data_IF_392111045223
#
_entry.id   IF_392111045223
#
_cell.length_a   1.000
_cell.length_b   1.000
_cell.length_c   1.000
_cell.angle_alpha   90.00
_cell.angle_beta   90.00
_cell.angle_gamma   90.00
#
_symmetry.space_group_name_H-M   'P 1'
#
loop_
_entity.id
_entity.type
_entity.pdbx_description
1 polymer ?
#
# COMPACT_ATOMS: atom_id res chain seq x y z
N UNK A 1 -4.50 9.37 6.98
CA UNK A 1 -4.84 8.58 6.41
C UNK A 1 -5.78 8.28 5.43
N UNK A 2 -7.11 9.11 5.47
CA UNK A 2 -8.01 9.02 4.51
C UNK A 2 -7.62 9.59 2.94
N UNK A 3 -6.51 10.62 3.23
CA UNK A 3 -6.15 11.26 1.78
C UNK A 3 -6.13 10.04 0.83
N UNK A 4 -5.09 8.86 1.54
CA UNK A 4 -4.06 8.08 1.01
C UNK A 4 -4.85 7.22 0.65
N UNK A 5 -5.88 6.46 1.41
CA UNK A 5 -6.83 5.35 1.24
C UNK A 5 -8.08 6.30 -0.09
N UNK A 6 -8.07 7.43 0.25
CA UNK A 6 -9.16 7.64 -1.30
C UNK A 6 -8.46 8.17 -2.43
N UNK A 7 -7.18 8.48 -2.40
CA UNK A 7 -6.57 8.57 -3.75
C UNK A 7 -6.18 7.00 -4.19
N UNK A 8 -5.96 6.11 -3.58
CA UNK A 8 -6.04 4.77 -3.97
C UNK A 8 -6.95 4.55 -4.70
N UNK A 9 -8.22 4.34 -3.48
CA UNK A 9 -9.45 3.66 -4.01
C UNK A 9 -10.02 4.72 -5.42
N UNK A 10 -9.84 5.91 -5.18
CA UNK A 10 -9.91 6.60 -7.10
C UNK A 10 -9.37 6.05 -8.12
N UNK A 11 -7.94 4.91 -8.14
CA UNK A 11 -7.81 4.93 -8.86
C UNK A 11 -7.92 3.26 -8.81
N UNK A 12 -8.94 2.40 -8.57
CA UNK A 12 -9.13 1.37 -8.25
C UNK A 12 -8.63 0.51 -8.02
N UNK A 13 -7.26 1.04 -6.90
CA UNK A 13 -6.02 0.29 -6.45
C UNK A 13 -6.64 -0.20 -4.68
N UNK A 14 -5.73 -0.87 -3.97
CA UNK A 14 -5.72 -1.44 -2.92
C UNK A 14 -4.44 -1.90 -1.75
N UNK A 15 -4.73 -1.36 -0.51
CA UNK A 15 -3.24 -2.03 -0.19
C UNK A 15 -2.81 -3.79 -0.03
N UNK A 16 -1.60 -3.28 -0.10
CA UNK A 16 -1.09 -4.71 -0.21
C UNK A 16 0.30 -4.88 0.53
N UNK A 17 0.36 -6.28 0.84
CA UNK A 17 1.96 -6.25 1.19
C UNK A 17 2.83 -7.48 0.52
N UNK A 18 4.36 -7.29 0.12
CA UNK A 18 5.22 -8.15 -0.38
C UNK A 18 5.27 -9.66 0.48
N UNK A 19 4.75 -10.57 -0.19
CA UNK A 19 4.42 -12.08 0.09
C UNK A 19 5.93 -12.61 1.04
N UNK A 20 6.28 -12.83 1.79
CA UNK A 20 7.83 -13.42 2.41
C UNK A 20 8.11 -12.41 3.43
N UNK A 21 8.00 -11.39 3.37
CA UNK A 21 8.51 -10.29 4.18
C UNK A 21 8.02 -9.95 5.55
N UNK A 22 6.46 -10.36 5.52
CA UNK A 22 6.23 -10.74 7.34
C UNK A 22 6.75 -11.20 8.36
N UNK A 23 7.20 -10.49 9.31
CA UNK A 23 8.04 -11.41 10.67
C UNK A 23 6.81 -12.13 11.81
N UNK A 24 5.59 -11.79 11.47
CA UNK A 24 5.04 -12.78 12.29
C UNK A 24 3.38 -12.85 11.89
N UNK A 25 2.74 -13.75 12.85
CA UNK A 25 1.35 -13.86 12.07
C UNK A 25 0.56 -13.01 11.69
N UNK A 26 0.59 -11.84 12.82
CA UNK A 26 -0.37 -10.72 12.68
C UNK A 26 0.78 -9.32 11.93
N UNK A 27 1.62 -9.55 11.62
CA UNK A 27 2.19 -8.64 11.19
C UNK A 27 2.39 -8.37 9.87
N UNK A 28 1.93 -7.24 9.07
CA UNK A 28 1.95 -7.33 7.17
C UNK A 28 3.61 -7.08 7.22
N UNK A 29 3.95 -7.49 6.26
CA UNK A 29 5.31 -7.27 5.48
C UNK A 29 5.26 -5.98 4.92
N UNK A 30 6.31 -5.45 3.89
CA UNK A 30 6.83 -4.52 3.25
C UNK A 30 5.18 -4.48 3.06
N UNK A 31 4.93 -3.09 2.88
CA UNK A 31 3.59 -2.33 2.18
C UNK A 31 3.55 -1.85 0.55
N UNK A 32 2.85 -2.07 -0.30
CA UNK A 32 2.68 -1.59 -1.77
C UNK A 32 1.47 -1.48 -1.93
N UNK A 33 1.07 -0.76 -2.87
CA UNK A 33 -0.30 -0.38 -3.48
C UNK A 33 -0.24 -0.96 -4.79
N UNK A 34 -1.55 -1.62 -4.99
CA UNK A 34 -1.53 -2.87 -5.95
C UNK A 34 -2.94 -2.43 -6.61
N UNK A 35 -3.25 -2.26 -8.08
CA UNK A 35 -4.22 -2.37 -9.26
C UNK A 35 -4.10 -3.33 -9.97
N UNK A 36 -5.54 -3.38 -10.31
CA UNK A 36 -5.90 -4.40 -10.94
C UNK A 36 -5.14 -4.21 -12.92
N UNK A 37 -4.97 -5.47 -13.10
CA UNK A 37 -4.22 -5.80 -14.40
C UNK A 37 -2.52 -5.53 -14.06
N UNK A 38 -1.57 -5.34 -12.95
CA UNK A 38 -0.85 -5.17 -12.48
C UNK A 38 0.15 -6.47 -12.36
N UNK A 39 1.44 -7.13 -12.83
CA UNK A 39 2.20 -8.42 -12.77
C UNK A 39 2.23 -8.74 -11.94
N UNK A 40 2.30 -7.88 -10.91
CA UNK A 40 2.69 -7.96 -9.02
C UNK A 40 2.01 -8.91 -8.53
N UNK A 41 0.81 -9.73 -8.90
CA UNK A 41 -0.09 -10.45 -8.23
C UNK A 41 0.77 -12.06 -7.61
N UNK A 42 1.60 -12.64 -7.91
CA UNK A 42 2.04 -13.62 -7.43
C UNK A 42 3.08 -13.07 -6.02
N UNK A 43 3.42 -12.16 -6.33
CA UNK A 43 4.60 -11.81 -5.18
C UNK A 43 3.31 -10.62 -3.91
N UNK A 44 2.18 -10.07 -4.23
CA UNK A 44 1.43 -9.19 -3.12
C UNK A 44 0.69 -9.97 -3.02
N UNK A 45 -0.02 -9.97 -1.53
CA UNK A 45 -0.96 -10.51 -0.85
C UNK A 45 -1.83 -8.88 -0.31
N UNK A 46 -3.10 -9.30 -0.70
CA UNK A 46 -3.97 -7.85 -0.67
C UNK A 46 -3.88 -8.04 0.66
N UNK A 47 -3.76 -6.46 2.02
CA UNK A 47 -4.67 -6.88 3.32
C UNK A 47 -5.67 -5.85 3.37
N UNK A 48 -6.07 -5.86 4.38
CA UNK A 48 -6.77 -4.36 4.74
C UNK A 48 -6.72 -3.04 4.95
N UNK A 49 -7.22 -2.07 5.01
CA UNK A 49 -7.01 -0.49 5.07
C UNK A 49 -6.10 -0.33 6.57
N UNK A 50 -6.83 -1.25 7.91
CA UNK A 50 -6.47 -0.65 9.11
C UNK A 50 -5.08 -1.75 9.24
N UNK A 51 -4.90 -2.85 8.59
CA UNK A 51 -3.66 -3.47 8.67
C UNK A 51 -2.57 -2.49 8.07
N UNK A 52 -2.95 -2.38 7.04
CA UNK A 52 -2.14 -0.98 6.08
C UNK A 52 -1.63 0.14 6.64
N UNK A 53 -2.65 0.53 7.86
CA UNK A 53 -1.99 2.10 8.55
C UNK A 53 -1.40 1.80 9.22
N UNK A 54 -1.77 0.28 9.96
CA UNK A 54 -0.88 0.14 11.41
C UNK A 54 0.26 -0.07 11.25
N UNK A 55 0.83 -0.55 10.39
CA UNK A 55 2.13 -0.90 9.64
C UNK A 55 3.02 0.83 9.32
N UNK A 56 2.00 1.12 8.46
CA UNK A 56 2.61 2.48 7.97
C UNK A 56 3.22 3.48 9.01
N UNK A 57 1.96 3.50 10.09
CA UNK A 57 2.79 4.33 11.28
C UNK A 57 3.57 3.66 11.80
N UNK A 58 3.48 2.23 12.44
CA UNK A 58 4.57 1.38 13.12
C UNK A 58 6.06 1.88 12.47
N UNK A 59 6.12 1.88 11.23
CA UNK A 59 7.39 2.39 10.37
C UNK A 59 7.69 3.77 9.86
N UNK A 60 6.92 4.36 10.26
CA UNK A 60 7.10 5.77 10.21
C UNK A 60 7.08 6.50 8.68
N UNK A 61 6.25 6.05 7.99
CA UNK A 61 6.30 6.17 6.06
C UNK A 61 5.56 7.20 6.22
N UNK A 62 5.67 7.55 4.75
CA UNK A 62 5.45 8.80 4.39
C UNK A 62 5.02 8.04 3.00
N UNK A 63 3.80 8.51 2.40
CA UNK A 63 2.99 8.19 1.38
C UNK A 63 3.23 9.47 0.03
N UNK A 64 4.32 9.36 -0.71
CA UNK A 64 4.31 9.82 -2.25
C UNK A 64 3.64 9.79 -2.63
N UNK A 65 2.85 11.00 -3.63
CA UNK A 65 2.16 10.93 -5.00
C UNK A 65 1.71 11.81 -5.69
N UNK A 66 0.91 11.31 -6.63
CA UNK A 66 1.14 12.36 -7.73
C UNK A 66 -0.22 12.76 -7.88
N UNK A 67 -1.11 14.28 -7.19
CA UNK A 67 -2.10 14.46 -7.42
C UNK A 67 -2.32 14.90 -8.75
N UNK A 68 -2.97 13.74 -9.95
CA UNK A 68 -3.18 13.87 -11.22
C UNK A 68 -4.19 12.58 -11.07
N UNK A 69 -5.54 12.94 -11.72
CA UNK A 69 -6.73 12.06 -11.53
C UNK A 69 -6.14 10.99 -12.36
N UNK A 70 -5.20 10.64 -13.69
CA UNK A 70 -4.46 9.70 -14.38
C UNK A 70 -3.53 9.08 -14.12
N UNK A 71 -2.88 9.32 -12.73
CA UNK A 71 -1.49 8.93 -12.46
C UNK A 71 -1.71 7.86 -11.31
N UNK A 72 -1.05 7.13 -11.24
CA UNK A 72 -0.94 5.90 -10.15
C UNK A 72 0.20 5.66 -9.50
N UNK A 73 1.24 7.11 -10.29
CA UNK A 73 1.96 6.78 -9.77
C UNK A 73 2.19 7.25 -8.03
N UNK A 74 3.32 6.49 -7.00
CA UNK A 74 3.24 6.41 -5.77
C UNK A 74 4.50 6.22 -5.35
N UNK A 75 5.07 6.16 -3.82
CA UNK A 75 5.90 5.60 -3.18
C UNK A 75 5.92 5.74 -2.14
N UNK A 76 6.39 4.66 -1.04
CA UNK A 76 6.05 4.69 0.25
C UNK A 76 7.78 5.05 0.36
N UNK A 77 8.06 5.75 1.61
CA UNK A 77 8.87 6.26 2.07
C UNK A 77 9.24 6.38 3.68
N UNK A 78 10.43 6.48 4.11
CA UNK A 78 10.47 7.30 5.52
C UNK A 78 10.61 8.57 5.76
N UNK A 79 9.93 9.01 6.60
CA UNK A 79 9.65 10.27 7.36
C UNK A 79 10.93 10.80 8.40
#
# INVERSE_FOLDING_TARGET
>A
HDAIRSWVEARGGWPASVKGTARGREEAGLLRIDYPGYSGKRTLQRIDWDEFFEKFDEENLAFLYQDKPNSRFSKLVRR
#
